data_IF_193299477999
#
_entry.id   IF_193299477999
#
_cell.length_a   1.000
_cell.length_b   1.000
_cell.length_c   1.000
_cell.angle_alpha   90.00
_cell.angle_beta   90.00
_cell.angle_gamma   90.00
#
_symmetry.space_group_name_H-M   'P 1'
#
loop_
_entity.id
_entity.type
_entity.pdbx_description
1 polymer ?
#
# COMPACT_ATOMS: atom_id res chain seq x y z
N UNK A 1 -3.10 -25.46 11.66
CA UNK A 1 -1.77 -24.54 11.46
C UNK A 1 -0.98 -25.95 10.46
N UNK A 2 -0.34 -25.13 9.49
CA UNK A 2 0.21 -25.88 8.69
C UNK A 2 1.35 -27.01 8.99
N UNK A 3 1.54 -27.12 10.42
CA UNK A 3 2.86 -28.30 10.82
C UNK A 3 3.99 -27.52 10.51
N UNK A 4 4.30 -26.55 9.69
CA UNK A 4 5.28 -25.96 9.98
C UNK A 4 5.80 -25.19 10.99
N UNK A 5 7.41 -25.25 11.07
CA UNK A 5 7.60 -24.31 12.24
C UNK A 5 8.16 -22.81 11.94
N UNK A 6 7.20 -22.00 12.79
CA UNK A 6 7.08 -20.67 12.58
C UNK A 6 8.06 -19.81 11.65
N UNK A 7 9.58 -20.27 12.29
CA UNK A 7 10.83 -20.10 12.07
C UNK A 7 11.35 -19.96 10.57
N UNK A 8 10.97 -21.14 9.87
CA UNK A 8 10.68 -21.68 8.14
C UNK A 8 9.91 -20.58 7.64
N UNK A 9 8.43 -20.92 8.13
CA UNK A 9 7.74 -20.06 7.52
C UNK A 9 7.98 -18.77 7.43
N UNK A 10 8.67 -18.02 7.89
CA UNK A 10 9.56 -16.72 8.44
C UNK A 10 10.38 -16.27 7.23
N UNK A 11 11.47 -17.36 7.37
CA UNK A 11 12.83 -17.51 5.99
C UNK A 11 11.83 -18.17 4.78
N UNK A 12 10.98 -18.25 5.31
CA UNK A 12 10.58 -18.67 3.33
C UNK A 12 9.77 -17.31 3.04
N UNK A 13 8.98 -16.63 3.64
CA UNK A 13 8.11 -15.67 3.59
C UNK A 13 9.75 -13.87 3.45
N UNK A 14 10.01 -13.91 4.07
CA UNK A 14 11.55 -13.41 3.43
C UNK A 14 12.34 -13.83 2.05
N UNK A 15 12.35 -14.53 1.58
CA UNK A 15 12.73 -14.82 0.37
C UNK A 15 12.06 -14.48 -0.29
N UNK A 16 10.60 -14.77 -0.47
CA UNK A 16 9.30 -15.25 -1.16
C UNK A 16 9.26 -13.52 -1.67
N UNK A 17 9.30 -12.87 -0.12
CA UNK A 17 9.11 -10.96 -0.39
C UNK A 17 10.13 -10.63 -1.39
N UNK A 18 11.45 -11.17 -1.22
CA UNK A 18 12.70 -10.57 -1.88
C UNK A 18 12.35 -10.94 -3.34
N UNK A 19 12.29 -12.26 -3.54
CA UNK A 19 12.03 -12.81 -4.98
C UNK A 19 10.82 -11.98 -5.86
N UNK A 20 9.93 -11.68 -5.26
CA UNK A 20 8.41 -10.63 -6.02
C UNK A 20 9.17 -9.24 -6.57
N UNK A 21 10.04 -8.98 -5.10
CA UNK A 21 10.46 -7.20 -5.77
C UNK A 21 11.19 -7.23 -6.46
N UNK A 22 12.31 -8.51 -6.73
CA UNK A 22 13.35 -8.52 -7.82
C UNK A 22 12.58 -8.96 -9.16
N UNK A 23 11.61 -9.85 -9.23
CA UNK A 23 10.90 -10.12 -10.55
C UNK A 23 10.00 -8.75 -10.86
N UNK A 24 9.63 -8.04 -10.37
CA UNK A 24 8.45 -7.31 -10.62
C UNK A 24 8.99 -5.84 -10.60
N UNK A 25 10.11 -5.26 -9.63
CA UNK A 25 11.01 -4.10 -9.88
C UNK A 25 9.77 -3.14 -9.03
N UNK A 26 9.97 -1.93 -9.55
CA UNK A 26 9.14 -0.65 -8.60
C UNK A 26 7.87 -0.57 -9.23
N UNK A 27 7.17 -1.42 -8.74
CA UNK A 27 5.63 -1.28 -9.64
C UNK A 27 4.62 -1.83 -8.20
N UNK A 28 3.36 -1.48 -8.16
CA UNK A 28 2.41 -1.62 -7.13
C UNK A 28 2.21 -3.12 -7.10
N UNK A 29 2.46 -4.13 -8.16
CA UNK A 29 1.97 -5.63 -7.81
C UNK A 29 3.23 -6.00 -6.85
N UNK A 30 4.16 -5.69 -7.44
CA UNK A 30 5.75 -6.08 -6.26
C UNK A 30 5.24 -5.81 -4.63
N UNK A 31 4.86 -5.03 -4.25
CA UNK A 31 4.25 -4.92 -2.62
C UNK A 31 2.91 -6.41 -2.16
N UNK A 32 2.55 -6.61 -3.20
CA UNK A 32 1.48 -7.85 -3.44
C UNK A 32 1.67 -8.86 -2.32
N UNK A 33 0.95 -8.63 -0.86
CA UNK A 33 1.14 -9.80 -0.04
C UNK A 33 0.37 -11.29 -0.60
N UNK A 34 -0.92 -11.11 -1.44
CA UNK A 34 -1.05 -12.17 -1.86
C UNK A 34 0.32 -12.79 -2.68
N UNK A 35 1.03 -12.63 -3.54
CA UNK A 35 1.87 -13.08 -4.14
C UNK A 35 3.31 -13.25 -3.27
N UNK A 36 3.40 -12.33 -2.52
CA UNK A 36 4.11 -12.87 -1.21
C UNK A 36 3.85 -14.34 -0.66
N UNK A 37 2.47 -14.28 -0.39
CA UNK A 37 2.31 -15.51 0.28
C UNK A 37 2.09 -16.68 -0.90
N UNK A 38 1.37 -16.74 -1.72
CA UNK A 38 1.35 -17.40 -2.79
C UNK A 38 3.04 -18.35 -3.09
N UNK A 39 3.90 -17.42 -3.21
CA UNK A 39 5.28 -17.70 -3.29
C UNK A 39 5.94 -18.52 -2.22
N UNK A 40 5.65 -18.22 -0.62
CA UNK A 40 5.89 -18.38 0.47
C UNK A 40 5.46 -20.05 0.54
N UNK A 41 4.12 -20.88 -0.23
CA UNK A 41 3.42 -21.54 -0.20
C UNK A 41 4.08 -22.95 -0.79
N UNK A 42 4.52 -22.47 -2.29
CA UNK A 42 5.20 -23.02 -2.97
C UNK A 42 6.29 -23.56 -2.39
N UNK A 43 7.16 -22.27 -2.00
CA UNK A 43 8.81 -22.58 -1.75
C UNK A 43 8.78 -23.67 -0.27
N UNK A 44 7.44 -23.64 0.34
CA UNK A 44 7.24 -24.79 1.49
C UNK A 44 7.04 -26.16 0.41
N UNK A 45 7.17 -26.78 -0.54
CA UNK A 45 6.52 -27.80 -1.35
C UNK A 45 4.80 -28.19 -1.52
N UNK A 46 4.41 -27.19 -1.02
CA UNK A 46 2.65 -27.20 -1.20
C UNK A 46 2.17 -26.98 -2.03
N UNK A 47 2.69 -26.61 -3.07
CA UNK A 47 1.59 -26.02 -4.64
C UNK A 47 1.39 -24.43 -4.03
N UNK A 48 0.36 -24.48 -4.88
CA UNK A 48 0.00 -22.60 -4.52
C UNK A 48 -0.71 -23.10 -3.89
N UNK A 49 -1.93 -24.23 -3.49
CA UNK A 49 -3.38 -24.02 -2.10
C UNK A 49 -3.96 -22.58 -2.32
N UNK A 50 -4.43 -22.11 -3.56
CA UNK A 50 -5.41 -21.21 -3.46
C UNK A 50 -6.16 -20.66 -2.33
N UNK A 51 -6.92 -21.34 -1.54
CA UNK A 51 -8.03 -21.40 -0.53
C UNK A 51 -6.74 -20.12 0.45
N UNK A 52 -5.60 -21.29 0.46
CA UNK A 52 -4.95 -21.44 2.07
C UNK A 52 -4.24 -19.57 2.08
N UNK A 53 -3.84 -19.50 0.48
CA UNK A 53 -3.10 -18.15 0.22
C UNK A 53 -4.16 -16.70 0.45
N UNK A 54 -5.07 -16.76 -0.02
CA UNK A 54 -6.20 -16.13 -0.08
C UNK A 54 -7.02 -16.20 1.36
N UNK A 55 -6.80 -17.29 2.19
CA UNK A 55 -7.02 -17.27 3.64
C UNK A 55 -5.78 -16.25 4.40
N UNK A 56 -4.57 -16.18 4.34
CA UNK A 56 -3.46 -16.09 4.95
C UNK A 56 -3.46 -14.63 4.63
N UNK A 57 -3.59 -14.07 3.43
CA UNK A 57 -3.30 -12.28 2.95
C UNK A 57 -4.88 -11.57 3.55
N UNK A 58 -6.47 -11.95 3.22
CA UNK A 58 -6.71 -11.76 4.62
C UNK A 58 -6.59 -11.41 6.12
N UNK A 59 -6.26 -12.48 6.57
CA UNK A 59 -5.53 -12.41 8.00
C UNK A 59 -4.39 -11.24 8.33
N UNK A 60 -3.81 -11.63 7.14
CA UNK A 60 -2.88 -10.43 7.18
C UNK A 60 -3.30 -8.70 7.17
N UNK A 61 -3.92 -8.40 6.16
CA UNK A 61 -4.20 -7.31 5.94
C UNK A 61 -5.34 -6.72 7.29
N UNK A 62 -6.71 -7.70 7.37
CA UNK A 62 -7.29 -7.57 9.05
C UNK A 62 -6.26 -7.30 10.20
N UNK A 63 -5.03 -7.91 9.96
CA UNK A 63 -4.69 -7.89 11.67
C UNK A 63 -3.56 -6.33 11.44
N UNK A 64 -3.66 -6.17 10.04
CA UNK A 64 -2.41 -4.89 9.81
C UNK A 64 -4.01 -3.77 9.78
N UNK A 65 -4.72 -3.78 9.66
CA UNK A 65 -5.84 -2.73 9.76
C UNK A 65 -6.18 -2.97 11.22
N UNK A 66 -6.36 -3.52 12.19
CA UNK A 66 -6.79 -3.72 13.62
C UNK A 66 -5.94 -2.94 14.42
N UNK A 67 -4.62 -3.39 14.01
CA UNK A 67 -3.13 -3.01 14.83
C UNK A 67 -2.14 -1.88 14.10
N UNK A 68 -2.93 -0.99 13.18
CA UNK A 68 -2.29 0.10 12.52
C UNK A 68 -3.03 1.20 12.97
N UNK A 69 -2.34 2.34 13.63
CA UNK A 69 -2.94 3.43 13.93
C UNK A 69 -2.47 4.83 13.19
N UNK A 70 -3.90 5.83 13.04
CA UNK A 70 -3.42 7.36 12.54
C UNK A 70 -2.10 7.92 13.67
N UNK A 71 -1.35 8.50 13.11
CA UNK A 71 -0.14 9.34 13.83
C UNK A 71 -1.27 10.43 14.58
N UNK A 72 -0.97 11.09 16.01
CA UNK A 72 -1.43 11.94 16.30
C UNK A 72 -1.76 13.28 16.07
N UNK A 73 -2.94 13.77 15.69
CA UNK A 73 -2.75 15.19 14.83
C UNK A 73 -3.06 15.24 13.71
N UNK A 74 -3.48 14.26 12.91
CA UNK A 74 -3.43 13.97 11.11
C UNK A 74 -4.84 14.37 10.88
N UNK A 75 -5.49 13.95 11.96
CA UNK A 75 -7.31 14.46 11.36
C UNK A 75 -7.53 16.07 11.29
N UNK A 76 -7.18 16.20 12.21
CA UNK A 76 -6.83 18.20 12.71
C UNK A 76 -6.27 18.66 11.54
N UNK A 77 -4.91 18.14 11.42
CA UNK A 77 -4.18 18.40 9.99
C UNK A 77 -4.68 18.91 8.54
N UNK A 78 -5.41 17.55 8.49
CA UNK A 78 -6.06 17.45 7.04
C UNK A 78 -7.52 18.67 6.81
N UNK A 79 -8.21 18.58 8.07
CA UNK A 79 -9.37 19.44 8.21
C UNK A 79 -8.71 20.94 8.30
N UNK A 80 -7.44 21.37 8.85
CA UNK A 80 -7.15 22.76 9.05
C UNK A 80 -6.93 23.34 7.61
N UNK A 81 -6.42 22.34 6.29
CA UNK A 81 -5.65 22.34 5.18
C UNK A 81 -6.93 22.37 4.37
N UNK A 82 -8.59 21.94 4.83
CA UNK A 82 -9.37 21.50 3.80
C UNK A 82 -10.08 23.46 4.64
N UNK A 83 -9.72 23.49 5.38
CA UNK A 83 -10.45 24.88 6.11
C UNK A 83 -9.87 26.31 5.65
N UNK A 84 -8.82 25.86 5.31
CA UNK A 84 -8.07 27.39 4.35
C UNK A 84 -8.44 26.81 2.80
N UNK A 85 -8.93 25.98 2.29
CA UNK A 85 -9.36 25.71 0.93
C UNK A 85 -8.05 25.23 0.13
N UNK A 86 -7.08 24.60 1.30
CA UNK A 86 -5.75 23.98 0.38
C UNK A 86 -6.25 22.52 -0.48
N UNK A 87 -6.50 22.13 -1.55
CA UNK A 87 -6.47 21.09 -2.02
C UNK A 87 -5.32 20.03 -1.48
N UNK A 88 -5.84 18.88 -1.92
CA UNK A 88 -4.47 17.82 -1.25
C UNK A 88 -5.03 16.76 -1.98
N UNK A 89 -4.39 16.11 -2.19
CA UNK A 89 -3.45 14.58 -3.14
C UNK A 89 -2.70 13.73 -2.16
N UNK A 90 -3.39 12.66 -1.99
CA UNK A 90 -2.56 11.28 -1.17
C UNK A 90 -1.70 10.45 -2.19
N UNK A 91 -0.56 10.77 -1.89
CA UNK A 91 0.36 9.91 -3.02
C UNK A 91 1.08 8.41 -2.52
N UNK A 92 0.41 7.53 -2.80
CA UNK A 92 0.93 6.15 -1.86
C UNK A 92 1.48 5.14 -2.69
N UNK A 93 2.23 4.13 -2.73
CA UNK A 93 2.33 2.96 -3.22
C UNK A 93 1.52 1.60 -2.48
N UNK A 94 1.76 0.70 -3.27
CA UNK A 94 0.65 -0.63 -3.75
C UNK A 94 -0.79 -0.16 -3.61
N UNK A 95 -0.86 -1.48 -4.77
CA UNK A 95 -2.48 -1.43 -5.71
C UNK A 95 -3.84 -0.52 -4.80
N UNK A 96 -4.28 -0.10 -5.77
CA UNK A 96 -5.60 0.81 -5.35
C UNK A 96 -6.10 0.40 -4.28
N UNK A 97 -6.92 -0.87 -4.53
CA UNK A 97 -8.24 -1.44 -3.66
C UNK A 97 -7.41 -1.39 -2.53
N UNK A 98 -6.82 -2.17 -2.47
CA UNK A 98 -6.15 -1.84 -0.84
C UNK A 98 -5.60 -0.36 0.42
N UNK A 99 -5.12 0.37 -0.54
CA UNK A 99 -5.38 1.44 -0.32
C UNK A 99 -6.03 2.37 -0.08
N UNK A 100 -7.51 2.59 -1.17
CA UNK A 100 -8.48 2.71 -0.96
C UNK A 100 -9.07 1.90 0.39
N UNK A 101 -9.18 0.89 0.73
CA UNK A 101 -9.51 -0.27 1.77
C UNK A 101 -8.86 0.48 3.34
N UNK A 102 -7.75 0.91 3.32
CA UNK A 102 -6.96 1.47 4.62
C UNK A 102 -7.45 3.28 4.55
N UNK A 103 -7.56 3.98 3.36
CA UNK A 103 -8.34 5.10 3.58
C UNK A 103 -9.57 5.26 4.01
N UNK A 104 -10.61 4.43 3.84
CA UNK A 104 -12.37 3.96 4.42
C UNK A 104 -11.70 3.38 5.82
N UNK A 105 -11.14 2.19 5.92
CA UNK A 105 -11.19 2.28 7.37
C UNK A 105 -10.47 2.93 8.45
N UNK A 106 -9.87 4.23 8.13
CA UNK A 106 -9.08 4.99 8.77
C UNK A 106 -10.07 6.14 9.30
N UNK A 107 -10.90 5.97 8.43
CA UNK A 107 -12.38 7.23 7.93
C UNK A 107 -11.43 8.47 7.35
N UNK A 108 -10.52 8.51 6.43
CA UNK A 108 -9.95 9.26 5.79
C UNK A 108 -10.50 9.45 4.13
N UNK A 109 -11.72 8.21 3.55
CA UNK A 109 -12.28 8.49 2.39
C UNK A 109 -12.78 10.10 1.84
N UNK A 110 -12.56 11.12 2.65
CA UNK A 110 -13.49 12.16 3.02
C UNK A 110 -12.51 13.41 2.51
N UNK A 111 -11.36 12.99 2.89
CA UNK A 111 -10.48 14.00 3.54
C UNK A 111 -9.36 14.91 2.71
N UNK A 112 -9.01 13.84 1.73
CA UNK A 112 -8.39 14.14 0.37
C UNK A 112 -8.98 14.25 -1.45
N UNK A 113 -8.88 15.17 -1.70
CA UNK A 113 -9.88 15.70 -3.05
C UNK A 113 -8.97 14.68 -4.20
N UNK A 114 -8.23 14.53 -3.70
CA UNK A 114 -7.36 13.33 -5.04
C UNK A 114 -6.46 12.19 -4.20
N UNK A 115 -6.78 11.13 -4.63
CA UNK A 115 -6.15 9.57 -4.66
C UNK A 115 -4.95 9.30 -5.54
N UNK A 116 -3.74 9.27 -5.31
CA UNK A 116 -2.51 8.78 -6.49
C UNK A 116 -1.88 7.30 -6.36
N UNK A 117 -2.15 6.64 -7.09
CA UNK A 117 -1.54 4.97 -6.18
C UNK A 117 -0.40 4.68 -7.13
N UNK A 118 0.66 3.82 -6.68
CA UNK A 118 2.01 3.26 -7.69
C UNK A 118 0.88 2.58 -8.53
N UNK A 119 -0.28 1.69 -8.83
CA UNK A 119 -1.21 0.64 -9.78
C UNK A 119 -1.34 2.26 -10.53
N UNK A 120 -2.61 3.30 -10.25
CA UNK A 120 -2.79 4.06 -11.05
C UNK A 120 -1.68 5.15 -12.05
N UNK A 121 -0.34 5.18 -11.14
CA UNK A 121 0.82 5.82 -12.11
C UNK A 121 1.52 5.21 -12.74
N UNK A 122 1.27 3.41 -12.35
CA UNK A 122 2.15 2.07 -13.20
C UNK A 122 3.46 2.28 -13.12
N UNK A 123 4.24 2.94 -11.71
CA UNK A 123 5.15 2.90 -10.87
C UNK A 123 5.38 3.30 -9.15
N UNK A 124 5.83 2.93 -8.76
CA UNK A 124 6.30 3.28 -7.32
C UNK A 124 6.96 4.72 -6.89
N UNK A 125 6.89 5.47 -5.89
CA UNK A 125 8.15 6.46 -5.42
C UNK A 125 9.41 5.32 -5.44
N UNK A 126 10.43 6.42 -5.64
CA UNK A 126 10.71 7.85 -6.04
C UNK A 126 10.62 8.14 -7.39
N UNK A 127 9.90 7.24 -8.59
CA UNK A 127 9.54 7.87 -9.25
C UNK A 127 8.75 8.71 -9.91
N UNK A 128 8.74 9.93 -10.93
CA UNK A 128 8.40 11.25 -10.87
C UNK A 128 6.83 10.67 -11.24
N UNK A 129 6.46 9.57 -11.63
CA UNK A 129 5.05 9.29 -12.39
C UNK A 129 4.01 9.19 -11.25
N UNK A 130 4.10 9.28 -9.66
CA UNK A 130 2.69 9.65 -8.85
C UNK A 130 2.49 11.24 -8.95
N UNK A 131 3.76 11.65 -8.85
CA UNK A 131 4.03 13.50 -8.50
C UNK A 131 3.45 14.03 -9.62
N UNK A 132 3.72 13.96 -10.96
CA UNK A 132 3.36 14.12 -12.11
C UNK A 132 1.58 14.05 -12.05
N UNK A 133 1.39 12.47 -11.99
CA UNK A 133 0.14 12.47 -11.89
C UNK A 133 -1.06 13.31 -10.60
N UNK A 134 -0.21 13.54 -9.85
CA UNK A 134 -1.21 14.19 -8.90
C UNK A 134 -0.80 15.60 -9.05
N UNK A 135 0.25 16.27 -9.59
CA UNK A 135 0.29 17.88 -10.28
C UNK A 135 -0.92 17.77 -11.04
N UNK A 136 -1.03 17.10 -12.29
CA UNK A 136 -2.16 16.84 -13.29
C UNK A 136 -3.65 17.02 -12.38
N UNK A 137 -3.92 16.31 -11.38
CA UNK A 137 -4.87 16.12 -11.22
C UNK A 137 -5.25 17.39 -10.17
N UNK A 138 -4.10 18.35 -9.53
CA UNK A 138 -4.32 19.39 -8.90
C UNK A 138 -4.50 20.62 -9.49
N UNK A 139 -4.48 20.94 -10.77
CA UNK A 139 -4.27 21.77 -11.85
C UNK A 139 -3.95 22.97 -10.99
N UNK A 140 -2.79 22.56 -10.19
CA UNK A 140 -1.70 23.91 -9.84
C UNK A 140 -0.18 23.72 -9.96
N UNK A 141 -0.19 25.17 -9.70
CA UNK A 141 1.43 25.34 -10.69
C UNK A 141 2.37 24.51 -9.30
N UNK A 142 3.24 24.25 -9.80
CA UNK A 142 4.19 22.88 -9.09
C UNK A 142 5.28 24.01 -8.07
N UNK A 143 5.38 25.07 -8.09
CA UNK A 143 6.08 26.22 -7.27
C UNK A 143 4.72 26.45 -5.95
N UNK A 144 3.51 26.13 -6.22
CA UNK A 144 2.75 26.05 -5.39
C UNK A 144 2.37 25.06 -4.03
N UNK A 145 2.76 23.71 -4.68
CA UNK A 145 2.87 22.70 -4.20
C UNK A 145 3.98 22.25 -3.26
N UNK A 146 3.52 22.01 -1.95
CA UNK A 146 4.35 20.99 -0.94
C UNK A 146 4.34 19.89 -0.81
N UNK A 147 5.12 18.57 -0.91
CA UNK A 147 4.92 17.33 -0.52
C UNK A 147 5.65 17.08 0.71
N UNK A 148 4.75 16.06 1.58
CA UNK A 148 4.96 15.75 2.73
C UNK A 148 5.14 14.34 2.90
N UNK A 149 6.25 14.02 3.20
CA UNK A 149 6.67 12.39 3.55
C UNK A 149 7.55 12.21 4.30
N UNK A 150 7.77 11.28 4.55
CA UNK A 150 9.35 10.57 6.02
C UNK A 150 10.54 10.02 4.75
#
# INVERSE_FOLDING_TARGET
MLGIKREIFRAKFIEARQETKNRLGNVASSHSRLLYLQRTIEKLELGTRILLVLDLEQTYWRTFLINCKLFPGVLDFIQLLKSKGIITANITDLTAQIQFRKLVYFGLDEYFDYVVTSEEAGKDKPSREPFQLALEKLQVAEDKVWMIGD
#
